data_IF_057322634917
#
_entry.id   IF_057322634917
#
_cell.length_a   1.000
_cell.length_b   1.000
_cell.length_c   1.000
_cell.angle_alpha   90.00
_cell.angle_beta   90.00
_cell.angle_gamma   90.00
#
_symmetry.space_group_name_H-M   'P 1'
#
loop_
_entity.id
_entity.type
_entity.pdbx_description
1 polymer ?
#
# COMPACT_ATOMS: atom_id res chain seq x y z
N UNK A 1 7.18 20.25 0.62
CA UNK A 1 7.79 20.29 -0.46
C UNK A 1 6.87 19.83 -1.54
N UNK A 2 7.10 20.44 -2.86
CA UNK A 2 5.75 20.55 -4.05
C UNK A 2 5.18 18.72 -4.06
N UNK A 3 5.93 17.90 -4.41
CA UNK A 3 5.82 16.78 -4.84
C UNK A 3 5.25 15.75 -3.22
N UNK A 4 5.43 16.01 -2.21
CA UNK A 4 4.89 15.73 -1.27
C UNK A 4 3.99 16.38 -0.61
N UNK A 5 3.30 17.84 -1.16
CA UNK A 5 2.47 18.20 -0.69
C UNK A 5 1.09 17.28 -1.95
N UNK A 6 1.45 17.07 -3.31
CA UNK A 6 0.45 16.59 -4.03
C UNK A 6 0.28 14.68 -3.17
N UNK A 7 1.56 14.13 -3.17
CA UNK A 7 1.53 12.84 -2.72
C UNK A 7 0.25 12.96 -1.06
N UNK A 8 0.42 13.78 -0.44
CA UNK A 8 -0.36 13.60 0.65
C UNK A 8 -1.97 14.10 0.34
N UNK A 9 -2.21 15.14 -0.59
CA UNK A 9 -3.38 15.11 -0.74
C UNK A 9 -4.21 14.18 -1.66
N UNK A 10 -3.25 13.24 -2.43
CA UNK A 10 -3.48 12.02 -3.15
C UNK A 10 -3.86 10.98 -2.64
N UNK A 11 -2.49 10.34 -1.12
CA UNK A 11 -2.90 9.30 -0.35
C UNK A 11 -2.54 9.30 0.75
N UNK A 12 -2.69 10.91 1.43
CA UNK A 12 -2.73 11.13 2.99
C UNK A 12 -1.75 10.67 3.71
N UNK A 13 -0.71 10.55 3.08
CA UNK A 13 0.63 10.34 2.95
C UNK A 13 1.62 10.93 2.47
N UNK A 14 3.08 10.83 3.64
CA UNK A 14 4.36 11.43 2.67
C UNK A 14 4.82 10.21 2.53
N UNK A 15 5.42 10.07 1.43
CA UNK A 15 6.23 9.21 0.69
C UNK A 15 7.79 9.14 1.26
N UNK A 16 8.34 10.25 1.95
CA UNK A 16 9.59 10.44 2.95
C UNK A 16 9.01 10.01 4.66
N UNK A 17 8.04 10.51 5.29
CA UNK A 17 7.77 10.54 6.57
C UNK A 17 6.58 9.60 6.74
N UNK A 18 7.07 8.53 8.02
CA UNK A 18 5.69 7.93 8.29
C UNK A 18 4.99 8.72 9.19
N UNK A 19 5.23 9.82 9.50
CA UNK A 19 3.84 10.64 10.60
C UNK A 19 3.67 12.24 9.66
N UNK A 20 2.62 12.21 9.45
CA UNK A 20 1.93 13.35 8.64
C UNK A 20 2.49 15.12 10.00
N UNK A 21 2.71 14.18 11.35
CA UNK A 21 3.13 15.64 12.29
C UNK A 21 4.42 16.58 11.79
N UNK A 22 4.73 15.65 11.27
CA UNK A 22 6.85 15.76 11.00
C UNK A 22 7.08 16.48 9.88
N UNK A 23 5.47 16.49 8.76
CA UNK A 23 5.75 17.52 7.74
C UNK A 23 5.58 19.10 8.04
N UNK A 24 5.37 19.45 9.61
CA UNK A 24 5.66 20.70 10.31
C UNK A 24 6.44 21.23 10.31
N UNK A 25 6.48 22.42 9.78
CA UNK A 25 7.79 23.59 9.50
C UNK A 25 8.67 23.78 11.11
N UNK A 26 9.89 23.75 11.12
CA UNK A 26 10.54 24.24 12.77
C UNK A 26 9.78 25.86 13.05
N UNK A 27 9.09 25.89 14.17
CA UNK A 27 8.65 27.01 15.28
C UNK A 27 6.95 27.10 14.30
N UNK A 28 6.79 26.05 13.71
CA UNK A 28 5.11 26.25 12.96
C UNK A 28 4.33 25.67 13.85
N UNK A 29 3.14 25.81 14.04
CA UNK A 29 1.99 24.85 14.98
C UNK A 29 1.53 23.60 13.95
N UNK A 30 1.44 23.76 12.65
CA UNK A 30 0.99 22.96 12.11
C UNK A 30 1.03 23.58 10.20
N UNK A 31 0.23 22.94 9.51
CA UNK A 31 0.58 22.69 7.56
C UNK A 31 -0.21 22.62 7.28
N UNK A 32 -0.91 23.02 6.05
CA UNK A 32 -1.78 23.03 5.06
C UNK A 32 -1.50 22.64 3.86
N UNK A 33 -1.93 22.22 3.06
CA UNK A 33 -1.82 21.56 2.01
C UNK A 33 -3.11 21.89 1.07
N UNK A 34 -2.99 22.15 0.23
CA UNK A 34 -4.73 22.38 -0.94
C UNK A 34 -4.12 22.33 -2.45
N UNK A 35 -5.02 21.83 -3.44
CA UNK A 35 -4.99 21.66 -4.52
C UNK A 35 -6.35 21.37 -5.57
N UNK A 36 -6.17 21.71 -6.61
CA UNK A 36 -7.55 21.26 -7.68
C UNK A 36 -7.03 20.13 -8.40
N UNK A 37 -7.96 19.06 -8.37
CA UNK A 37 -7.79 18.13 -9.29
C UNK A 37 -9.40 17.98 -10.26
N UNK A 38 -8.62 17.93 -11.66
CA UNK A 38 -10.05 17.70 -12.40
C UNK A 38 -10.23 16.47 -13.24
N UNK A 39 -11.44 15.46 -13.46
CA UNK A 39 -10.83 14.58 -14.37
C UNK A 39 -12.55 14.01 -14.63
N UNK A 40 -12.80 12.82 -15.43
CA UNK A 40 -13.97 12.77 -16.15
C UNK A 40 -15.06 12.93 -14.92
N UNK A 41 -15.05 13.12 -13.53
CA UNK A 41 -15.61 12.86 -13.02
C UNK A 41 -16.18 14.45 -12.26
N UNK A 42 -14.99 15.48 -13.17
CA UNK A 42 -15.05 16.79 -12.78
C UNK A 42 -14.53 17.41 -11.60
N UNK A 43 -14.33 18.76 -11.58
CA UNK A 43 -13.46 19.00 -10.51
C UNK A 43 -13.80 18.96 -9.39
N UNK A 44 -12.85 18.98 -8.42
CA UNK A 44 -12.83 18.84 -7.40
C UNK A 44 -11.82 19.70 -6.60
N UNK A 45 -11.94 20.25 -5.66
CA UNK A 45 -10.80 21.49 -4.00
C UNK A 45 -10.27 19.87 -3.19
N UNK A 46 -9.39 19.45 -3.28
CA UNK A 46 -8.94 18.72 -1.76
C UNK A 46 -8.09 19.58 -1.19
N UNK A 47 -8.49 19.53 0.62
CA UNK A 47 -7.61 20.32 1.56
C UNK A 47 -6.99 18.97 2.30
N UNK A 48 -6.06 19.19 2.98
CA UNK A 48 -5.78 18.62 4.22
C UNK A 48 -4.85 19.49 5.02
N UNK A 49 -5.13 19.66 6.11
CA UNK A 49 -4.65 20.23 7.35
C UNK A 49 -4.16 19.44 8.38
N UNK A 50 -2.85 19.86 9.07
CA UNK A 50 -2.34 19.62 10.46
C UNK A 50 -2.34 20.32 11.38
N UNK A 51 -3.09 20.64 12.44
CA UNK A 51 -3.00 21.33 13.30
C UNK A 51 -3.15 20.62 14.85
N UNK A 52 -1.89 20.75 15.68
CA UNK A 52 -1.22 19.98 17.09
C UNK A 52 -2.52 19.16 17.31
N UNK A 53 -3.50 19.08 17.35
CA UNK A 53 -4.60 17.71 17.80
C UNK A 53 -4.70 16.95 16.87
N UNK A 54 -4.32 16.61 15.71
CA UNK A 54 -4.90 16.22 14.59
C UNK A 54 -4.84 16.57 13.03
N UNK A 55 -5.20 15.44 11.99
CA UNK A 55 -5.59 15.98 10.82
C UNK A 55 -6.79 16.28 10.71
N UNK A 56 -6.95 17.35 9.59
CA UNK A 56 -8.74 17.89 9.15
C UNK A 56 -8.59 17.71 7.72
N UNK A 57 -9.84 17.18 6.55
CA UNK A 57 -9.62 17.07 5.74
C UNK A 57 -10.81 18.18 5.14
N UNK A 58 -10.65 18.46 3.83
CA UNK A 58 -11.65 19.31 3.19
C UNK A 58 -11.88 19.07 1.84
N UNK A 59 -13.13 19.20 1.08
CA UNK A 59 -13.79 18.73 -0.16
C UNK A 59 -14.91 20.03 -0.32
N UNK A 60 -14.12 20.34 -1.44
CA UNK A 60 -14.26 21.93 -2.18
C UNK A 60 -15.18 22.90 -1.09
N UNK A 61 -14.17 23.41 -0.22
CA UNK A 61 -14.20 23.87 1.08
C UNK A 61 -15.45 23.43 2.11
N UNK A 62 -15.38 22.27 2.18
CA UNK A 62 -16.00 21.65 3.36
C UNK A 62 -15.38 21.22 4.43
N UNK A 63 -15.02 21.83 5.42
CA UNK A 63 -14.02 21.12 6.32
C UNK A 63 -15.10 19.83 7.33
N UNK A 64 -14.16 19.29 7.74
CA UNK A 64 -15.27 17.68 8.53
C UNK A 64 -14.86 16.41 7.27
N UNK A 65 -14.87 16.11 6.39
CA UNK A 65 -14.74 15.31 5.42
C UNK A 65 -13.87 13.87 5.62
N UNK A 66 -14.95 12.86 5.86
CA UNK A 66 -14.29 11.70 6.13
C UNK A 66 -12.78 11.33 5.29
N UNK A 67 -12.26 10.04 5.71
CA UNK A 67 -10.98 9.79 4.90
C UNK A 67 -11.81 8.99 3.71
N UNK A 68 -13.04 8.65 3.94
CA UNK A 68 -13.76 7.38 2.97
C UNK A 68 -14.27 8.78 1.89
N UNK A 69 -14.55 9.88 2.23
CA UNK A 69 -15.23 10.62 1.50
C UNK A 69 -14.04 10.88 0.53
N UNK A 70 -13.10 11.32 1.45
CA UNK A 70 -11.90 12.03 0.49
C UNK A 70 -10.56 11.05 -0.17
N UNK A 71 -10.83 9.84 0.25
CA UNK A 71 -9.92 8.83 -1.04
C UNK A 71 -10.39 8.94 -1.61
N UNK A 72 -9.43 9.03 -3.13
CA UNK A 72 -9.69 8.30 -4.34
C UNK A 72 -10.59 9.71 -5.55
N UNK A 73 -10.80 10.81 -4.72
CA UNK A 73 -10.61 12.07 -5.37
C UNK A 73 -9.93 12.71 -6.11
N UNK A 74 -8.38 12.20 -5.80
CA UNK A 74 -7.00 12.33 -6.47
C UNK A 74 -6.20 10.94 -6.35
N UNK A 75 -5.79 11.01 -7.73
CA UNK A 75 -5.19 9.77 -8.17
C UNK A 75 -3.58 10.17 -8.41
N UNK A 76 -2.85 10.10 -7.58
CA UNK A 76 -1.08 10.79 -7.72
C UNK A 76 -0.18 9.33 -7.88
N UNK A 77 0.54 9.20 -8.70
CA UNK A 77 1.70 8.25 -8.62
C UNK A 77 2.93 9.24 -8.80
N UNK A 78 4.05 8.55 -7.22
CA UNK A 78 5.20 9.81 -6.86
C UNK A 78 6.36 8.28 -6.80
N UNK A 79 7.22 8.67 -7.93
CA UNK A 79 8.09 7.66 -7.85
C UNK A 79 9.33 8.08 -7.34
N UNK A 80 9.69 7.56 -6.12
CA UNK A 80 10.85 7.70 -5.02
C UNK A 80 12.05 6.70 -4.80
N UNK A 81 12.97 7.26 -4.66
CA UNK A 81 13.82 6.36 -4.29
C UNK A 81 14.23 5.24 -3.24
N UNK A 82 12.77 5.85 -2.19
CA UNK A 82 12.70 4.75 -1.18
C UNK A 82 11.62 3.45 -1.92
N UNK A 83 10.98 3.39 -3.39
CA UNK A 83 10.21 2.62 -3.85
C UNK A 83 10.81 0.99 -3.85
N UNK A 84 12.16 1.20 -3.67
CA UNK A 84 12.94 -0.41 -3.63
C UNK A 84 12.29 -1.11 -2.66
N UNK A 85 11.96 -0.49 -1.40
CA UNK A 85 11.50 -1.06 -0.37
C UNK A 85 10.62 -2.11 -0.32
N UNK A 86 9.55 -1.81 -1.46
CA UNK A 86 8.43 -2.61 -2.23
C UNK A 86 8.83 -3.98 -2.58
N UNK A 87 10.18 -3.92 -3.56
CA UNK A 87 10.82 -4.95 -3.89
C UNK A 87 11.93 -5.76 -2.96
N UNK A 88 12.49 -4.85 -2.35
CA UNK A 88 13.83 -5.76 -1.32
C UNK A 88 13.26 -5.87 -0.07
N UNK A 89 11.94 -5.71 0.69
CA UNK A 89 11.21 -5.64 1.58
C UNK A 89 10.30 -7.09 1.86
N UNK A 90 10.42 -7.33 3.23
CA UNK A 90 9.32 -8.57 3.52
C UNK A 90 7.78 -8.42 2.54
N UNK A 91 6.78 -9.74 2.89
CA UNK A 91 6.00 -9.83 2.41
C UNK A 91 4.68 -8.48 3.06
N UNK A 92 5.27 -7.84 4.11
CA UNK A 92 4.50 -6.77 4.86
C UNK A 92 4.35 -5.45 3.74
N UNK A 93 5.73 -5.31 3.54
CA UNK A 93 6.04 -3.95 2.82
C UNK A 93 5.61 -3.96 1.29
N UNK A 94 5.68 -5.25 0.56
CA UNK A 94 4.55 -5.64 -0.60
C UNK A 94 3.01 -5.74 -0.60
N UNK A 95 2.32 -6.37 0.93
CA UNK A 95 1.46 -6.16 0.92
C UNK A 95 0.48 -4.77 1.34
N UNK A 96 1.40 -4.10 1.58
CA UNK A 96 1.24 -2.21 2.32
C UNK A 96 0.83 -2.02 0.66
N UNK A 97 1.99 -2.25 -0.24
CA UNK A 97 1.62 -1.74 -1.13
C UNK A 97 1.21 -2.14 -2.13
N UNK A 98 0.34 -3.20 -2.40
CA UNK A 98 -0.48 -3.65 -2.82
C UNK A 98 -1.72 -3.47 -2.76
N UNK A 99 -2.73 -3.51 -1.30
CA UNK A 99 -3.16 -3.19 -0.86
C UNK A 99 -3.74 -1.31 -0.91
N UNK A 100 -2.79 -0.49 -0.89
CA UNK A 100 -2.58 0.99 -1.17
C UNK A 100 -3.04 0.62 -2.80
N UNK A 101 -2.22 0.12 -4.07
CA UNK A 101 -2.95 0.07 -5.12
C UNK A 101 -3.98 -0.03 -5.78
N UNK A 102 -4.62 -1.13 -4.15
CA UNK A 102 -6.21 -1.95 -4.33
C UNK A 102 -7.15 -0.85 -3.81
N UNK A 103 -6.49 0.16 -2.71
CA UNK A 103 -7.63 0.97 -2.26
C UNK A 103 -7.42 2.26 -3.41
N UNK A 104 -6.74 2.48 -4.67
CA UNK A 104 -6.16 3.66 -5.41
C UNK A 104 -7.67 3.40 -6.43
N UNK A 105 -7.54 1.99 -7.00
CA UNK A 105 -8.31 1.34 -8.01
C UNK A 105 -9.66 1.10 -7.37
N UNK A 106 -9.85 0.59 -6.64
CA UNK A 106 -11.27 0.35 -5.77
C UNK A 106 -10.89 1.16 -4.18
N UNK A 107 -11.73 2.07 -4.35
CA UNK A 107 -11.79 2.98 -3.03
C UNK A 107 -12.97 2.72 -2.37
N UNK A 108 -13.62 1.89 -2.48
CA UNK A 108 -14.85 1.23 -1.84
C UNK A 108 -14.40 -0.14 -1.06
N UNK A 109 -13.06 -0.20 -1.14
CA UNK A 109 -12.05 -1.58 -0.38
C UNK A 109 -11.87 -0.94 1.26
N UNK A 110 -11.29 0.22 0.90
CA UNK A 110 -10.76 1.21 2.00
C UNK A 110 -10.81 0.66 3.36
N UNK A 111 -12.11 0.72 3.74
CA UNK A 111 -12.87 0.88 4.89
C UNK A 111 -12.42 -0.82 5.06
N UNK A 112 -12.65 -1.67 4.16
CA UNK A 112 -12.39 -3.22 4.95
C UNK A 112 -10.86 -3.32 4.99
N UNK A 113 -10.09 -2.52 4.37
CA UNK A 113 -8.40 -2.63 4.12
C UNK A 113 -8.14 -1.66 5.85
N UNK A 114 -8.56 -0.78 6.08
CA UNK A 114 -8.44 -0.36 7.30
C UNK A 114 -9.24 -1.20 8.58
N UNK A 115 -9.92 -2.05 8.29
CA UNK A 115 -10.16 -2.73 9.04
C UNK A 115 -9.36 -3.96 9.41
N UNK A 116 -9.40 -5.07 8.10
CA UNK A 116 -7.92 -5.39 8.26
C UNK A 116 -6.76 -5.29 9.24
N UNK A 117 -6.39 -3.97 8.73
CA UNK A 117 -4.96 -3.99 9.99
C UNK A 117 -5.27 -3.57 11.06
N UNK A 118 -6.52 -3.38 11.31
CA UNK A 118 -7.28 -3.22 13.06
C UNK A 118 -6.81 -4.60 13.47
N UNK A 119 -7.70 -5.37 12.78
CA UNK A 119 -8.05 -6.89 13.30
C UNK A 119 -6.86 -7.56 13.52
N UNK A 120 -6.08 -7.52 12.55
CA UNK A 120 -4.57 -8.07 12.35
C UNK A 120 -3.90 -7.35 14.35
N UNK A 121 -3.93 -6.18 13.81
CA UNK A 121 -2.73 -5.42 15.26
C UNK A 121 -3.32 -5.47 16.54
N UNK A 122 -4.83 -6.02 16.35
CA UNK A 122 -5.49 -6.19 17.98
C UNK A 122 -5.40 -7.86 18.24
N UNK A 123 -5.41 -8.54 17.15
CA UNK A 123 -5.23 -9.95 17.33
C UNK A 123 -3.77 -10.49 17.99
N UNK A 124 -2.68 -9.48 17.33
CA UNK A 124 -1.15 -9.58 17.39
C UNK A 124 -1.04 -9.27 18.25
N UNK A 125 -1.83 -8.47 19.26
CA UNK A 125 -1.62 -7.67 20.52
C UNK A 125 -2.09 -8.59 21.62
N UNK A 126 -3.24 -9.18 21.48
CA UNK A 126 -3.98 -9.89 22.19
C UNK A 126 -2.91 -11.58 22.37
N UNK A 127 -2.63 -12.04 21.65
CA UNK A 127 -1.37 -13.23 21.57
C UNK A 127 -0.28 -12.93 22.22
N UNK A 128 0.15 -12.03 22.43
CA UNK A 128 1.60 -11.29 23.36
C UNK A 128 0.70 -10.98 24.88
N UNK A 129 -0.48 -11.03 25.09
CA UNK A 129 -0.65 -11.05 26.11
C UNK A 129 -0.37 -12.81 27.12
N UNK A 130 0.02 -12.68 28.30
CA UNK A 130 -0.03 -13.93 29.33
C UNK A 130 -1.08 -14.44 29.29
N UNK A 131 -2.81 -13.79 29.32
CA UNK A 131 -3.76 -14.62 29.51
C UNK A 131 -4.51 -14.30 28.18
N UNK A 132 -3.98 -14.31 27.30
CA UNK A 132 -5.30 -14.54 25.93
C UNK A 132 -6.60 -15.25 26.39
N UNK A 133 -7.87 -14.41 25.90
CA UNK A 133 -8.64 -14.59 25.86
C UNK A 133 -9.13 -15.80 24.60
N UNK A 134 -9.91 -16.95 24.60
CA UNK A 134 -10.09 -17.45 23.31
C UNK A 134 -11.19 -16.54 23.28
N UNK A 135 -12.04 -16.52 23.97
CA UNK A 135 -13.28 -15.76 23.14
C UNK A 135 -13.39 -14.77 22.31
N UNK A 136 -12.36 -13.64 22.94
CA UNK A 136 -11.71 -12.36 22.13
C UNK A 136 -10.98 -12.95 20.63
N UNK A 137 -10.20 -14.00 20.43
CA UNK A 137 -9.22 -14.14 20.10
C UNK A 137 -10.57 -14.93 18.80
N UNK A 138 -11.38 -15.53 19.41
CA UNK A 138 -12.10 -16.25 18.28
C UNK A 138 -13.13 -15.08 17.43
N UNK A 139 -13.64 -13.73 18.23
CA UNK A 139 -14.12 -13.29 17.61
C UNK A 139 -13.59 -11.66 16.76
N UNK A 140 -11.95 -11.96 17.06
CA UNK A 140 -10.77 -11.56 16.07
C UNK A 140 -10.63 -12.15 14.77
N UNK A 141 -10.80 -13.60 15.09
CA UNK A 141 -10.13 -14.22 13.80
C UNK A 141 -11.48 -14.18 13.06
N UNK A 142 -12.61 -14.51 13.34
CA UNK A 142 -14.00 -14.76 12.92
C UNK A 142 -14.28 -13.27 11.85
N UNK A 143 -13.36 -12.37 12.30
CA UNK A 143 -13.60 -10.92 11.72
C UNK A 143 -12.55 -10.84 10.45
N UNK A 144 -11.10 -11.45 10.97
CA UNK A 144 -9.82 -11.63 9.76
C UNK A 144 -10.78 -12.37 8.59
N UNK A 145 -11.61 -13.66 8.87
CA UNK A 145 -11.76 -14.84 8.06
C UNK A 145 -12.71 -13.81 6.83
N UNK A 146 -14.14 -13.30 7.31
CA UNK A 146 -14.72 -12.36 6.48
C UNK A 146 -14.46 -11.33 6.04
N UNK A 147 -13.11 -10.93 6.51
CA UNK A 147 -12.72 -10.09 5.42
C UNK A 147 -11.57 -10.39 4.35
N UNK A 148 -10.88 -11.33 4.56
CA UNK A 148 -10.41 -12.62 3.56
C UNK A 148 -11.32 -12.56 2.48
N UNK A 149 -12.63 -13.25 2.72
CA UNK A 149 -13.68 -13.78 1.98
C UNK A 149 -13.99 -12.39 0.64
N UNK A 150 -13.76 -11.25 1.47
CA UNK A 150 -13.63 -9.94 0.68
C UNK A 150 -12.61 -9.42 -0.32
N UNK A 151 -11.31 -9.54 0.51
CA UNK A 151 -10.46 -9.10 -0.16
C UNK A 151 -9.56 -9.88 -0.93
N UNK A 152 -9.25 -11.02 -0.63
CA UNK A 152 -8.72 -11.79 -1.53
C UNK A 152 -9.39 -12.25 -3.27
N UNK A 153 -10.50 -11.85 -3.41
CA UNK A 153 -11.10 -11.71 -5.25
C UNK A 153 -10.82 -10.49 -5.46
N UNK A 154 -10.49 -9.70 -4.73
CA UNK A 154 -10.54 -7.88 -5.36
C UNK A 154 -8.60 -7.73 -5.55
N UNK A 155 -8.22 -8.81 -4.30
CA UNK A 155 -6.62 -8.74 -4.68
C UNK A 155 -5.90 -9.64 -6.01
N UNK A 156 -6.65 -10.73 -6.03
CA UNK A 156 -6.72 -11.80 -7.40
C UNK A 156 -7.03 -11.30 -8.36
N UNK A 157 -8.01 -10.46 -8.60
CA UNK A 157 -8.73 -9.21 -9.85
C UNK A 157 -7.47 -8.28 -10.06
N UNK A 158 -6.92 -7.93 -9.34
CA UNK A 158 -6.24 -6.86 -9.13
C UNK A 158 -4.57 -7.27 -9.85
N UNK A 159 -4.35 -8.01 -9.38
CA UNK A 159 -3.02 -9.23 -9.83
C UNK A 159 -3.55 -9.98 -11.26
N UNK A 160 -4.41 -9.92 -11.45
CA UNK A 160 -4.96 -10.42 -13.12
C UNK A 160 -4.54 -9.07 -13.93
N UNK A 161 -4.71 -8.12 -13.35
CA UNK A 161 -4.94 -7.01 -14.71
C UNK A 161 -3.30 -6.73 -14.36
N UNK A 162 -3.33 -6.24 -12.93
CA UNK A 162 -1.57 -5.28 -12.86
C UNK A 162 -0.06 -6.09 -13.61
N UNK A 163 -0.12 -7.27 -13.05
CA UNK A 163 1.03 -8.17 -12.86
C UNK A 163 1.32 -8.37 -14.51
N UNK A 164 0.63 -8.46 -15.27
CA UNK A 164 0.76 -8.17 -16.87
C UNK A 164 1.61 -6.88 -17.40
N UNK A 165 0.95 -5.97 -16.71
CA UNK A 165 1.71 -4.58 -17.12
C UNK A 165 3.04 -4.36 -16.20
N UNK A 166 2.96 -4.57 -15.25
CA UNK A 166 4.73 -4.68 -14.87
C UNK A 166 5.20 -5.58 -15.79
N UNK A 167 5.47 -6.90 -15.74
CA UNK A 167 5.91 -7.84 -16.37
C UNK A 167 6.62 -7.04 -17.79
N UNK A 168 5.63 -6.43 -18.80
CA UNK A 168 5.61 -5.69 -19.75
C UNK A 168 6.72 -4.28 -19.49
N UNK A 169 6.39 -3.63 -18.62
CA UNK A 169 7.59 -2.19 -17.95
C UNK A 169 8.27 -2.74 -17.74
N UNK A 170 9.09 -3.86 -17.15
CA UNK A 170 10.02 -4.22 -16.73
C UNK A 170 10.68 -4.64 -17.97
N UNK A 171 10.29 -5.51 -18.88
CA UNK A 171 11.15 -5.83 -20.15
C UNK A 171 11.04 -4.43 -21.19
N UNK A 172 10.39 -4.25 -21.26
CA UNK A 172 10.43 -2.69 -22.19
C UNK A 172 11.71 -1.63 -21.55
N UNK A 173 11.78 -1.92 -20.09
CA UNK A 173 12.95 -0.79 -19.42
C UNK A 173 14.28 -1.40 -19.37
N UNK A 174 14.19 -2.74 -19.49
CA UNK A 174 15.90 -3.78 -19.98
C UNK A 174 16.01 -3.97 -20.90
N UNK A 175 14.58 -3.36 -22.16
CA UNK A 175 15.24 -3.89 -23.70
C UNK A 175 15.39 -5.55 -23.60
N UNK A 176 14.60 -6.25 -22.49
CA UNK A 176 14.64 -7.62 -22.76
C UNK A 176 15.25 -8.59 -22.58
N UNK A 177 16.80 -7.87 -21.34
CA UNK A 177 18.08 -8.29 -21.11
C UNK A 177 17.63 -9.28 -19.93
N UNK A 178 16.60 -8.70 -19.35
CA UNK A 178 15.84 -9.80 -17.98
C UNK A 178 14.38 -9.86 -18.29
N UNK A 179 14.21 -11.08 -17.65
CA UNK A 179 13.02 -11.29 -17.58
C UNK A 179 12.56 -11.18 -16.16
N UNK A 180 11.77 -10.96 -16.19
CA UNK A 180 10.82 -10.82 -14.80
C UNK A 180 9.51 -11.47 -14.62
N UNK A 181 9.86 -12.30 -13.78
CA UNK A 181 8.77 -13.32 -13.24
C UNK A 181 7.94 -13.12 -12.81
N UNK A 182 6.32 -12.60 -12.29
CA UNK A 182 5.52 -11.80 -10.81
C UNK A 182 4.33 -13.38 -11.01
N UNK A 183 4.17 -13.44 -9.86
CA UNK A 183 2.67 -14.41 -9.72
C UNK A 183 2.31 -14.06 -8.42
N UNK A 184 0.50 -13.83 -8.17
CA UNK A 184 -0.09 -13.83 -7.01
C UNK A 184 -0.52 -14.90 -6.49
N UNK A 185 -0.09 -15.24 -4.82
CA UNK A 185 0.01 -16.28 -4.26
C UNK A 185 -1.52 -15.95 -2.97
N UNK A 186 -2.79 -16.06 -3.15
CA UNK A 186 -3.69 -15.89 -2.00
C UNK A 186 -2.73 -16.81 -0.72
N UNK A 187 -3.57 -15.89 0.50
CA UNK A 187 -3.22 -16.76 1.84
C UNK A 187 -3.96 -17.51 2.06
N UNK A 188 -3.42 -18.29 3.18
CA UNK A 188 -4.17 -19.96 3.50
C UNK A 188 -5.83 -19.50 3.78
N UNK A 189 -6.80 -20.04 3.63
CA UNK A 189 -7.88 -19.57 4.29
C UNK A 189 -7.70 -19.99 5.67
N UNK A 190 -8.30 -18.64 6.60
CA UNK A 190 -8.60 -18.72 7.80
C UNK A 190 -9.89 -19.63 8.21
N UNK A 191 -9.62 -20.92 9.09
CA UNK A 191 -10.59 -21.33 9.06
C UNK A 191 -11.66 -21.09 10.04
N UNK A 192 -12.89 -21.19 10.13
CA UNK A 192 -14.31 -20.54 10.10
C UNK A 192 -14.39 -20.76 11.29
N UNK A 193 -14.65 -22.24 11.89
CA UNK A 193 -14.82 -23.29 12.90
C UNK A 193 -14.53 -24.65 13.30
N UNK A 194 -14.15 -24.90 14.60
CA UNK A 194 -14.22 -26.84 14.07
C UNK A 194 -12.59 -27.07 14.51
N UNK A 195 -12.02 -28.07 14.27
CA UNK A 195 -10.99 -28.57 14.61
C UNK A 195 -9.84 -27.76 14.09
N UNK A 196 -9.88 -27.56 13.23
CA UNK A 196 -8.84 -26.74 12.51
C UNK A 196 -8.59 -25.25 13.10
N UNK A 197 -9.63 -24.85 13.81
CA UNK A 197 -9.93 -23.15 13.99
C UNK A 197 -9.12 -23.94 15.75
N UNK A 198 -9.22 -24.83 16.49
CA UNK A 198 -8.59 -25.36 17.79
C UNK A 198 -7.48 -25.29 17.64
N UNK A 199 -6.98 -26.23 16.57
CA UNK A 199 -5.41 -26.58 16.22
C UNK A 199 -4.39 -24.61 15.85
N UNK A 200 -5.15 -24.00 15.18
CA UNK A 200 -4.71 -22.72 14.89
C UNK A 200 -4.07 -22.00 16.19
N UNK A 201 -5.94 -21.65 17.23
CA UNK A 201 -5.31 -21.17 18.21
C UNK A 201 -4.27 -21.61 19.12
N UNK A 202 -4.54 -23.13 19.40
CA UNK A 202 -3.02 -24.02 20.04
C UNK A 202 -1.73 -23.00 19.50
N UNK A 203 -1.75 -23.55 18.34
CA UNK A 203 -0.10 -23.11 17.51
C UNK A 203 -0.16 -21.57 17.96
N UNK A 204 -0.98 -20.38 17.45
CA UNK A 204 -0.67 -19.20 17.57
C UNK A 204 -0.38 -18.96 19.20
N UNK A 205 -1.43 -19.60 20.33
CA UNK A 205 -1.02 -19.27 22.00
C UNK A 205 0.00 -20.03 22.01
N UNK A 206 0.82 -20.69 21.74
CA UNK A 206 2.11 -21.65 21.77
C UNK A 206 3.53 -20.83 21.38
N UNK A 207 3.29 -19.99 20.10
CA UNK A 207 4.09 -19.01 19.72
C UNK A 207 3.79 -17.94 20.22
N UNK A 208 2.77 -17.18 20.30
CA UNK A 208 2.80 -15.76 20.72
C UNK A 208 2.26 -14.92 19.57
N UNK A 209 1.93 -15.88 18.34
CA UNK A 209 2.60 -15.54 16.94
C UNK A 209 1.13 -15.17 16.08
N UNK A 210 0.82 -14.54 15.61
CA UNK A 210 0.06 -14.68 14.67
C UNK A 210 0.16 -15.21 13.04
N UNK A 211 -0.42 -16.55 13.20
CA UNK A 211 0.21 -17.00 11.64
C UNK A 211 -0.93 -17.30 10.43
N UNK A 212 -2.03 -16.95 10.92
CA UNK A 212 -2.85 -16.72 9.82
C UNK A 212 -2.46 -15.49 8.92
N UNK A 213 -1.69 -14.78 8.97
CA UNK A 213 -0.82 -13.24 8.86
C UNK A 213 0.30 -13.63 9.46
N UNK A 214 1.27 -14.27 8.03
CA UNK A 214 3.01 -14.50 8.42
C UNK A 214 3.24 -13.21 8.74
N UNK A 215 4.18 -12.45 9.87
CA UNK A 215 4.96 -11.42 10.54
C UNK A 215 6.48 -11.81 9.92
N UNK A 216 6.73 -11.69 8.83
CA UNK A 216 8.34 -12.46 8.60
C UNK A 216 8.30 -13.79 7.61
N UNK A 217 8.80 -13.30 6.72
CA UNK A 217 9.89 -14.50 5.46
C UNK A 217 9.07 -15.88 5.09
N UNK A 218 7.73 -16.15 5.56
CA UNK A 218 7.80 -17.47 5.81
C UNK A 218 7.14 -18.17 4.18
N UNK A 219 6.26 -16.62 3.40
CA UNK A 219 5.54 -17.05 2.42
C UNK A 219 5.80 -15.53 1.73
N UNK A 220 6.50 -15.42 0.11
CA UNK A 220 6.19 -14.64 -0.50
C UNK A 220 5.15 -13.83 -1.06
N UNK A 221 4.64 -13.08 -0.11
CA UNK A 221 3.48 -11.91 -0.83
C UNK A 221 3.50 -11.12 -1.39
N UNK A 222 3.35 -10.49 -2.71
CA UNK A 222 2.85 -11.19 -3.60
C UNK A 222 3.49 -11.49 -4.51
N UNK A 223 4.98 -11.39 -4.86
CA UNK A 223 5.36 -11.56 -5.60
C UNK A 223 6.93 -12.22 -5.29
N UNK A 224 7.17 -13.60 -6.38
CA UNK A 224 8.47 -14.05 -6.93
C UNK A 224 9.15 -12.65 -7.75
N UNK A 225 10.41 -12.19 -7.39
CA UNK A 225 10.73 -11.81 -8.13
C UNK A 225 12.05 -12.80 -8.75
N UNK A 226 12.64 -13.16 -9.93
CA UNK A 226 13.20 -13.87 -10.36
C UNK A 226 13.37 -13.89 -11.46
N UNK A 227 15.10 -12.68 -11.44
CA UNK A 227 15.57 -13.14 -13.12
C UNK A 227 16.92 -14.24 -13.49
N UNK A 228 16.24 -14.41 -14.62
CA UNK A 228 17.32 -15.19 -15.67
C UNK A 228 17.93 -13.95 -16.42
N UNK A 229 19.55 -13.98 -16.58
CA UNK A 229 20.29 -13.19 -17.52
C UNK A 229 20.50 -14.15 -18.24
N UNK A 230 21.09 -14.20 -19.81
CA UNK A 230 21.33 -15.12 -20.97
C UNK A 230 22.66 -15.68 -20.01
N UNK A 231 22.93 -17.05 -19.21
CA UNK A 231 23.93 -17.31 -18.87
C UNK A 231 24.68 -17.39 -17.28
N UNK A 232 23.40 -17.28 -16.65
CA UNK A 232 24.02 -16.65 -15.11
C UNK A 232 22.72 -17.20 -14.36
N UNK A 233 22.79 -18.06 -13.39
CA UNK A 233 21.66 -18.53 -12.31
C UNK A 233 21.99 -17.41 -11.22
N UNK A 234 20.54 -16.88 -10.75
CA UNK A 234 21.41 -15.83 -9.75
C UNK A 234 20.68 -16.91 -8.54
N UNK A 235 21.16 -17.29 -7.72
CA UNK A 235 21.14 -18.01 -6.39
C UNK A 235 20.17 -17.13 -5.50
N UNK A 236 19.25 -18.02 -4.54
CA UNK A 236 18.39 -16.98 -4.13
C UNK A 236 18.86 -16.40 -2.86
N UNK A 237 19.84 -15.41 -2.91
CA UNK A 237 19.73 -13.94 -1.96
C UNK A 237 19.20 -12.55 -2.39
N UNK A 238 18.21 -12.00 -1.58
CA UNK A 238 17.70 -10.71 -2.04
C UNK A 238 18.36 -9.56 -2.06
N UNK A 239 19.69 -9.50 -2.68
CA UNK A 239 20.55 -8.30 -3.04
C UNK A 239 20.93 -8.13 -4.51
N UNK A 240 20.45 -7.62 -4.67
CA UNK A 240 20.37 -6.98 -6.08
C UNK A 240 19.43 -7.11 -6.71
N UNK A 241 18.82 -5.93 -7.03
CA UNK A 241 18.42 -4.54 -7.85
C UNK A 241 19.79 -3.90 -7.78
N UNK A 242 21.20 -3.93 -8.26
CA UNK A 242 21.92 -2.98 -8.37
C UNK A 242 21.31 -1.98 -9.69
N UNK A 243 21.08 -0.75 -8.94
CA UNK A 243 21.13 0.48 -9.62
C UNK A 243 21.59 -0.03 -11.11
N UNK A 244 21.06 0.30 -12.03
CA UNK A 244 21.48 0.12 -13.68
C UNK A 244 22.60 1.73 -13.53
N UNK A 245 24.11 1.38 -13.74
CA UNK A 245 24.52 2.20 -14.32
C UNK A 245 24.39 3.09 -15.50
N UNK A 246 23.97 4.29 -15.62
CA UNK A 246 24.15 5.21 -17.31
C UNK A 246 22.44 5.03 -17.84
N UNK A 247 21.62 5.93 -17.48
CA UNK A 247 21.06 7.13 -17.80
C UNK A 247 21.46 8.22 -17.81
N UNK A 248 21.89 8.79 -19.46
CA UNK A 248 22.01 9.72 -19.26
C UNK A 248 21.57 11.50 -18.84
N UNK A 249 22.05 12.03 -18.26
CA UNK A 249 21.07 13.06 -17.42
C UNK A 249 20.51 13.95 -18.46
N UNK A 250 20.35 13.78 -19.39
CA UNK A 250 19.28 14.78 -20.35
C UNK A 250 18.04 14.28 -20.99
N UNK A 251 17.12 15.32 -21.31
CA UNK A 251 15.98 15.04 -20.87
C UNK A 251 14.70 14.45 -20.28
N UNK A 252 15.01 15.36 -19.15
CA UNK A 252 13.72 15.96 -18.62
C UNK A 252 13.08 16.82 -18.70
N UNK A 253 12.10 16.50 -20.19
CA UNK A 253 11.36 17.26 -21.19
C UNK A 253 10.34 17.10 -20.57
N UNK A 254 9.76 18.51 -19.56
CA UNK A 254 8.65 18.75 -18.77
C UNK A 254 7.58 18.95 -20.15
N UNK A 255 6.49 17.97 -20.57
CA UNK A 255 5.43 18.15 -21.35
C UNK A 255 4.21 18.68 -20.78
N UNK A 256 4.43 20.62 -20.75
CA UNK A 256 3.42 21.07 -19.71
C UNK A 256 2.41 21.08 -21.03
N UNK A 257 0.99 20.30 -20.33
CA UNK A 257 -0.28 20.68 -21.04
C UNK A 257 -0.57 22.19 -21.32
N UNK A 258 -0.38 22.52 -22.29
CA UNK A 258 -0.86 23.88 -22.39
C UNK A 258 -2.74 24.03 -22.14
N UNK A 259 -2.74 25.10 -21.14
CA UNK A 259 -4.17 25.56 -20.92
C UNK A 259 -4.28 27.09 -21.69
N UNK A 260 -4.94 26.93 -22.40
CA UNK A 260 -5.26 27.99 -23.27
C UNK A 260 -5.62 29.16 -22.64
N UNK A 261 -4.97 30.18 -23.21
CA UNK A 261 -5.06 31.52 -22.63
C UNK A 261 -6.61 32.13 -23.44
N UNK A 262 -7.96 32.41 -22.91
CA UNK A 262 -9.00 32.91 -23.35
C UNK A 262 -8.84 34.29 -22.90
N UNK A 263 -8.37 35.26 -23.59
CA UNK A 263 -8.98 36.41 -23.38
C UNK A 263 -10.17 36.68 -24.34
N UNK A 264 -11.68 37.68 -23.51
CA UNK A 264 -12.53 37.63 -24.04
C UNK A 264 -13.54 38.41 -22.68
#
# INVERSE_FOLDING_TARGET
TLLESVAVLARLRSFRTRALRDLTQHGAEGWRAEGAWADEAGPVRLGVIWRGAGRELEIDGRAGATTDEFWGRALAVVAHGGDTAILEGGSAERRGGFDLLLAEVDPGRLPDLRRLREVIRQRSALLRQSRASREEWDAWTTALAELAEILQPARRALAQIFLPHLEKAHRDLTAGAEKLKVSYEPEEPVPAAGPERDRLWERERERGLNLAVPSGGEKPFPFWIGGTTPGGVFGGSSRGIATAPGIPKEDTGFVGGRCAEGAG
#
